data_IF_181238455169
#
_entry.id   IF_181238455169
#
_cell.length_a   1.000
_cell.length_b   1.000
_cell.length_c   1.000
_cell.angle_alpha   90.00
_cell.angle_beta   90.00
_cell.angle_gamma   90.00
#
_symmetry.space_group_name_H-M   'P 1'
#
loop_
_entity.id
_entity.type
_entity.pdbx_description
1 polymer ?
#
# COMPACT_ATOMS: atom_id res chain seq x y z
N UNK A 1 -6.64 -16.13 3.83
CA UNK A 1 -5.99 -15.43 4.04
C UNK A 1 -6.74 -13.67 3.56
N UNK A 2 -7.01 -12.94 4.28
CA UNK A 2 -7.65 -11.68 4.09
C UNK A 2 -6.99 -10.98 3.73
N UNK A 3 -6.22 -10.75 2.29
CA UNK A 3 -5.46 -9.81 1.21
C UNK A 3 -6.32 -8.92 1.16
N UNK A 4 -6.83 -8.36 1.85
CA UNK A 4 -7.91 -7.12 1.44
C UNK A 4 -7.33 -5.91 0.33
N UNK A 5 -6.77 -5.66 -0.07
CA UNK A 5 -6.38 -4.07 -1.03
C UNK A 5 -7.38 -3.74 -1.09
N UNK A 6 -6.90 -1.82 -0.66
CA UNK A 6 -8.04 -1.01 -0.29
C UNK A 6 -8.96 -0.99 -1.72
N UNK A 7 -10.23 -0.75 -1.58
CA UNK A 7 -10.68 -0.80 -2.43
C UNK A 7 -11.39 0.58 -2.97
N UNK A 8 -11.01 1.33 -3.79
CA UNK A 8 -10.72 2.76 -4.19
C UNK A 8 -12.09 2.86 -4.80
N UNK A 9 -13.10 3.13 -4.73
CA UNK A 9 -14.39 3.77 -5.85
C UNK A 9 -13.77 5.05 -6.22
N UNK A 10 -13.42 4.98 -7.65
CA UNK A 10 -13.02 6.42 -7.98
C UNK A 10 -13.93 7.42 -8.22
N UNK A 11 -15.60 7.04 -8.06
CA UNK A 11 -16.23 7.90 -8.21
C UNK A 11 -16.91 8.40 -6.94
N UNK A 12 -16.98 7.98 -5.89
CA UNK A 12 -17.38 8.36 -4.94
C UNK A 12 -15.90 8.86 -3.80
N UNK A 13 -14.68 8.82 -4.69
CA UNK A 13 -13.96 9.42 -4.28
C UNK A 13 -13.16 10.89 -4.56
N UNK A 14 -14.15 11.34 -5.51
CA UNK A 14 -13.91 12.61 -6.15
C UNK A 14 -14.78 13.59 -5.86
N UNK A 15 -16.29 13.10 -5.24
CA UNK A 15 -16.93 14.08 -4.64
C UNK A 15 -17.01 13.90 -3.01
N UNK A 16 -15.89 13.26 -2.62
CA UNK A 16 -15.93 13.84 -1.58
C UNK A 16 -14.98 14.92 -1.03
N UNK A 17 -14.96 15.39 0.17
CA UNK A 17 -14.62 16.71 1.07
C UNK A 17 -12.95 16.59 0.72
N UNK A 18 -11.81 17.14 0.87
CA UNK A 18 -10.51 17.58 0.90
C UNK A 18 -9.98 16.31 2.34
N UNK A 19 -10.82 17.31 2.98
CA UNK A 19 -10.45 16.25 4.29
C UNK A 19 -11.04 14.89 5.00
N UNK A 20 -11.78 14.62 3.67
CA UNK A 20 -12.26 13.15 3.87
C UNK A 20 -11.37 12.10 2.61
N UNK A 21 -10.62 12.59 1.59
CA UNK A 21 -9.48 12.02 0.98
C UNK A 21 -8.51 12.06 1.77
N UNK A 22 -8.17 12.58 2.38
CA UNK A 22 -6.43 13.31 3.17
C UNK A 22 -7.02 12.02 4.07
N UNK A 23 -7.59 11.63 5.15
CA UNK A 23 -8.12 10.39 5.49
C UNK A 23 -8.09 8.93 4.80
N UNK A 24 -8.57 9.20 3.79
CA UNK A 24 -8.50 8.20 2.53
C UNK A 24 -7.15 7.67 2.36
N UNK A 25 -6.34 8.61 1.95
CA UNK A 25 -4.95 8.50 1.41
C UNK A 25 -4.32 7.70 2.82
N UNK A 26 -4.51 8.46 3.99
CA UNK A 26 -3.68 8.05 5.27
C UNK A 26 -4.30 6.71 5.20
N UNK A 27 -5.49 5.93 5.29
CA UNK A 27 -5.94 4.75 5.41
C UNK A 27 -5.08 3.48 4.53
N UNK A 28 -4.63 4.27 3.01
CA UNK A 28 -4.32 3.64 2.05
C UNK A 28 -2.85 3.36 2.37
N UNK A 29 -2.23 4.25 3.06
CA UNK A 29 -0.44 4.00 3.20
C UNK A 29 -0.76 3.09 4.49
N UNK A 30 -1.45 3.20 5.47
CA UNK A 30 -1.26 2.30 6.74
C UNK A 30 -1.98 1.09 6.01
N UNK A 31 -2.51 0.57 5.23
CA UNK A 31 -2.92 -0.85 4.60
C UNK A 31 -1.46 -1.33 3.78
N UNK A 32 -1.24 -0.45 2.85
CA UNK A 32 0.07 -1.03 2.29
C UNK A 32 0.94 -1.01 3.47
N UNK A 33 1.33 -0.54 4.07
CA UNK A 33 2.46 -0.89 5.20
C UNK A 33 1.69 -2.14 5.97
N UNK A 34 1.08 -2.73 6.37
CA UNK A 34 0.68 -3.51 6.87
C UNK A 34 0.35 -4.66 5.94
N UNK A 35 0.16 -4.74 4.74
CA UNK A 35 0.20 -5.63 3.44
C UNK A 35 1.89 -5.97 3.52
N UNK A 36 2.37 -5.14 3.34
CA UNK A 36 4.10 -5.64 3.33
C UNK A 36 4.48 -6.55 4.28
N UNK A 37 3.90 -6.41 6.21
CA UNK A 37 3.93 -7.37 6.82
C UNK A 37 3.49 -8.22 6.55
N UNK A 38 1.92 -8.55 6.26
CA UNK A 38 1.75 -9.90 5.95
C UNK A 38 2.18 -10.88 4.71
N UNK A 39 2.79 -9.88 3.65
CA UNK A 39 3.89 -10.39 2.62
C UNK A 39 5.17 -11.16 3.34
N UNK A 40 5.84 -10.44 3.78
CA UNK A 40 7.03 -10.99 4.84
C UNK A 40 6.08 -12.34 6.36
N UNK A 41 5.29 -12.02 6.54
CA UNK A 41 4.94 -13.05 7.62
C UNK A 41 4.63 -14.14 6.09
N UNK A 42 3.82 -13.91 5.21
CA UNK A 42 3.78 -15.53 4.61
C UNK A 42 5.31 -16.08 3.80
N UNK A 43 6.30 -15.01 4.15
CA UNK A 43 7.31 -15.69 3.06
C UNK A 43 8.23 -16.41 4.47
N UNK A 44 7.81 -16.40 5.63
CA UNK A 44 8.63 -16.89 6.23
C UNK A 44 7.69 -18.11 6.82
N UNK A 45 6.85 -17.92 6.23
CA UNK A 45 5.69 -19.35 6.55
C UNK A 45 6.03 -20.52 5.75
N UNK A 46 6.53 -20.01 4.18
CA UNK A 46 6.95 -20.34 3.05
C UNK A 46 8.11 -21.48 2.94
N UNK A 47 9.65 -20.24 4.19
CA UNK A 47 10.49 -21.21 4.66
C UNK A 47 10.66 -22.11 5.05
N UNK A 48 9.12 -22.02 6.84
CA UNK A 48 8.97 -23.22 7.05
C UNK A 48 8.32 -23.75 6.65
N UNK A 49 8.03 -24.25 5.49
CA UNK A 49 7.45 -25.40 5.31
C UNK A 49 6.09 -25.23 4.98
N UNK A 50 5.18 -24.08 5.84
CA UNK A 50 3.83 -23.97 5.68
C UNK A 50 2.84 -23.79 4.64
N UNK A 51 3.65 -23.04 3.59
CA UNK A 51 2.65 -22.41 2.31
C UNK A 51 3.80 -23.94 1.14
N UNK A 52 3.54 -23.70 -0.06
CA UNK A 52 4.06 -24.36 -0.90
C UNK A 52 4.32 -22.93 -1.83
N UNK A 53 4.92 -23.53 -3.08
CA UNK A 53 5.23 -22.58 -4.35
C UNK A 53 4.14 -21.96 -4.97
N UNK A 54 2.92 -22.58 -5.16
CA UNK A 54 1.54 -21.87 -5.94
C UNK A 54 0.99 -20.44 -4.48
N UNK A 55 0.93 -20.79 -3.70
CA UNK A 55 0.43 -20.25 -2.56
C UNK A 55 1.30 -19.02 -2.92
N UNK A 56 2.51 -18.90 -3.02
CA UNK A 56 3.79 -17.74 -3.44
C UNK A 56 3.14 -17.21 -4.56
N UNK A 57 3.21 -18.21 -5.76
CA UNK A 57 3.15 -17.16 -6.67
C UNK A 57 1.34 -16.51 -6.79
N UNK A 58 0.30 -17.39 -6.23
CA UNK A 58 -1.28 -16.56 -5.82
C UNK A 58 -0.98 -14.99 -5.64
N UNK A 59 -0.12 -15.02 -4.17
CA UNK A 59 0.09 -13.84 -3.90
C UNK A 59 0.73 -12.80 -4.37
N UNK A 60 1.68 -13.29 -4.90
CA UNK A 60 2.24 -12.42 -6.33
C UNK A 60 1.62 -11.88 -7.42
N UNK A 61 0.49 -12.62 -7.47
CA UNK A 61 -0.74 -12.22 -8.82
C UNK A 61 -1.27 -11.06 -8.08
N UNK A 62 -1.40 -11.07 -6.71
CA UNK A 62 -2.65 -10.32 -6.05
C UNK A 62 -1.96 -9.30 -5.88
N UNK A 63 -0.58 -8.77 -5.49
CA UNK A 63 0.32 -7.94 -5.35
C UNK A 63 0.25 -7.15 -6.69
N UNK A 64 0.43 -7.88 -7.89
CA UNK A 64 0.77 -7.16 -8.84
C UNK A 64 -0.84 -6.62 -9.69
N UNK A 65 -1.99 -7.46 -9.03
CA UNK A 65 -3.42 -7.03 -9.39
C UNK A 65 -3.76 -5.46 -8.40
N UNK A 66 -3.19 -5.56 -7.39
CA UNK A 66 -3.15 -4.36 -6.75
C UNK A 66 -2.67 -3.32 -7.27
N UNK A 67 -1.04 -3.38 -7.74
CA UNK A 67 -0.47 -2.18 -8.81
C UNK A 67 -1.36 -2.08 -9.85
N UNK A 68 -1.94 -2.36 -10.66
CA UNK A 68 -3.09 -2.16 -11.29
C UNK A 68 -4.19 -1.28 -11.28
N UNK A 69 -4.34 -1.50 -10.29
CA UNK A 69 -6.11 -0.68 -10.03
C UNK A 69 -5.64 0.14 -9.35
N UNK A 70 -4.30 0.31 -8.36
CA UNK A 70 -3.45 1.54 -8.09
C UNK A 70 -2.83 2.83 -9.20
N UNK A 71 -2.72 2.12 -10.41
CA UNK A 71 -2.29 3.12 -11.66
C UNK A 71 -3.42 3.49 -11.90
N UNK A 72 -4.40 2.75 -12.17
CA UNK A 72 -6.05 3.10 -13.14
C UNK A 72 -6.59 4.28 -11.80
N UNK A 73 -6.27 3.77 -10.43
CA UNK A 73 -6.91 5.28 -9.37
C UNK A 73 -6.00 6.49 -9.84
N UNK A 74 -4.55 6.26 -9.69
CA UNK A 74 -3.56 7.14 -9.97
C UNK A 74 -4.24 8.09 -11.49
N UNK A 75 -4.30 7.67 -12.29
CA UNK A 75 -4.86 8.35 -13.65
C UNK A 75 -6.35 8.69 -13.62
N UNK A 76 -7.20 8.04 -12.67
CA UNK A 76 -8.23 9.03 -12.38
C UNK A 76 -8.26 10.10 -11.21
N UNK A 77 -7.23 10.11 -10.35
CA UNK A 77 -6.64 11.02 -9.67
C UNK A 77 -6.20 12.12 -10.64
N UNK A 78 -5.57 12.14 -11.39
CA UNK A 78 -5.07 13.30 -12.72
C UNK A 78 -6.26 14.01 -13.28
N UNK A 79 -6.69 13.17 -13.62
CA UNK A 79 -8.34 13.76 -14.57
C UNK A 79 -8.72 14.92 -13.73
N UNK A 80 -8.94 14.26 -12.76
CA UNK A 80 -9.70 14.95 -11.63
C UNK A 80 -9.68 16.62 -10.93
N UNK A 81 -8.34 16.40 -11.39
CA UNK A 81 -7.46 17.35 -10.79
C UNK A 81 -6.88 17.31 -8.95
N UNK A 82 -7.17 16.04 -8.62
CA UNK A 82 -6.70 15.51 -7.28
C UNK A 82 -5.23 15.72 -7.00
N UNK A 83 -4.48 15.06 -8.06
CA UNK A 83 -3.06 14.41 -8.14
C UNK A 83 -2.37 15.30 -7.39
N UNK A 84 -2.04 16.57 -6.82
CA UNK A 84 -1.15 17.26 -6.55
C UNK A 84 -1.58 17.10 -4.77
N UNK A 85 -2.82 17.29 -4.85
CA UNK A 85 -2.99 16.55 -3.24
C UNK A 85 -2.46 15.42 -2.39
N UNK A 86 -2.72 14.65 -3.45
CA UNK A 86 -2.65 13.07 -3.09
C UNK A 86 -0.59 13.17 -3.21
N UNK A 87 0.01 13.69 -4.42
CA UNK A 87 1.42 13.77 -4.60
C UNK A 87 2.02 14.54 -3.02
N UNK A 88 1.46 15.19 -2.31
CA UNK A 88 1.76 15.97 -1.14
C UNK A 88 1.89 15.05 0.21
N UNK A 89 0.30 13.97 0.33
CA UNK A 89 0.31 13.04 1.10
C UNK A 89 1.09 11.92 1.16
N UNK A 90 1.59 12.02 -0.19
CA UNK A 90 2.94 11.00 -0.53
C UNK A 90 4.30 11.32 -0.03
N UNK A 91 4.33 12.50 -0.04
CA UNK A 91 5.98 12.93 0.51
C UNK A 91 5.86 12.82 1.96
N UNK A 92 5.22 13.57 2.71
CA UNK A 92 4.59 13.19 3.79
C UNK A 92 4.87 11.54 4.38
N UNK A 93 4.37 10.60 3.55
CA UNK A 93 4.45 9.44 4.22
C UNK A 93 5.73 8.99 3.46
N UNK A 94 6.46 9.45 2.73
CA UNK A 94 8.00 9.19 2.38
C UNK A 94 8.73 9.75 3.15
N UNK A 95 8.24 10.47 3.98
CA UNK A 95 9.57 11.37 5.51
C UNK A 95 9.09 9.77 6.73
N UNK A 96 8.05 10.28 6.80
CA UNK A 96 7.74 8.86 8.18
C UNK A 96 7.95 7.45 7.51
N UNK A 97 8.40 7.16 6.40
CA UNK A 97 9.05 5.67 5.64
C UNK A 97 10.25 5.89 6.14
N UNK A 98 11.12 7.35 6.06
CA UNK A 98 12.72 6.84 5.80
C UNK A 98 12.82 7.05 7.21
N UNK A 99 12.18 7.77 8.09
CA UNK A 99 12.59 7.46 9.86
C UNK A 99 12.85 6.16 10.13
N UNK A 100 11.30 5.01 9.79
CA UNK A 100 11.17 3.79 10.30
C UNK A 100 12.24 3.02 9.78
N UNK A 101 13.36 3.23 8.29
CA UNK A 101 13.81 2.77 7.65
C UNK A 101 14.89 2.95 8.85
N UNK A 102 15.52 4.27 8.80
CA UNK A 102 16.93 4.45 9.56
C UNK A 102 16.97 3.64 10.97
N UNK A 103 15.39 3.93 11.39
CA UNK A 103 15.68 2.76 13.07
C UNK A 103 15.61 1.69 12.53
N UNK A 104 15.64 1.02 11.57
CA UNK A 104 15.71 -0.54 11.08
C UNK A 104 16.84 -0.46 10.90
N UNK A 105 17.71 -0.26 10.15
CA UNK A 105 19.02 0.31 9.66
C UNK A 105 19.96 0.07 11.03
N UNK A 106 19.93 1.29 11.85
CA UNK A 106 20.73 1.08 13.23
C UNK A 106 20.63 0.11 13.92
N UNK A 107 19.25 -0.69 13.67
CA UNK A 107 19.50 -2.26 14.85
C UNK A 107 20.41 -3.18 14.46
N UNK A 108 20.56 -2.83 12.71
CA UNK A 108 20.90 -4.19 12.37
C UNK A 108 22.53 -3.78 12.33
N UNK A 109 23.13 -3.06 12.22
CA UNK A 109 24.20 -2.60 12.35
C UNK A 109 24.89 -2.46 13.97
N UNK A 110 23.94 -3.00 14.75
CA UNK A 110 23.81 -3.17 16.16
C UNK A 110 24.05 -4.71 16.63
#
# INVERSE_FOLDING_TARGET
MNYELPDIDTDEFNIKSENERIIIYRKLFAEMRLNRLYYHSFLMKFFLGKNNQEDVRSLLQSHISFLDKMLVWIDGLKENGNYEEFKKACTDEMGAIEKIIQTYKGRMNT
#
